data_IF_641970219768
#
_entry.id   IF_641970219768
#
_cell.length_a   1.000
_cell.length_b   1.000
_cell.length_c   1.000
_cell.angle_alpha   90.00
_cell.angle_beta   90.00
_cell.angle_gamma   90.00
#
_symmetry.space_group_name_H-M   'P 1'
#
loop_
_entity.id
_entity.type
_entity.pdbx_description
1 polymer ?
#
# COMPACT_ATOMS: atom_id res chain seq x y z
N UNK A 1 13.28 14.49 -25.83
CA UNK A 1 14.77 13.29 -25.35
C UNK A 1 15.73 14.39 -25.84
N UNK A 2 16.98 13.58 -25.81
CA UNK A 2 18.53 14.09 -26.13
C UNK A 2 19.11 15.06 -25.02
N UNK A 3 20.09 15.54 -25.44
CA UNK A 3 20.70 16.22 -23.94
C UNK A 3 19.71 17.49 -23.59
N UNK A 4 20.18 18.08 -22.28
CA UNK A 4 18.66 19.20 -21.82
C UNK A 4 17.49 18.81 -22.23
N UNK A 5 16.97 17.55 -22.88
CA UNK A 5 15.29 17.53 -23.34
C UNK A 5 14.95 18.27 -24.21
N UNK A 6 15.97 18.81 -25.13
CA UNK A 6 15.56 19.58 -26.43
C UNK A 6 14.64 18.85 -27.57
N UNK A 7 15.32 17.64 -27.15
CA UNK A 7 14.29 16.69 -28.83
C UNK A 7 13.02 16.39 -28.46
N UNK A 8 12.38 16.65 -29.23
CA UNK A 8 10.62 16.60 -29.11
C UNK A 8 10.05 16.04 -30.35
N UNK A 9 8.91 15.57 -30.03
CA UNK A 9 8.09 14.38 -31.15
C UNK A 9 8.11 14.83 -32.96
N UNK A 10 8.81 16.16 -32.77
CA UNK A 10 8.44 16.47 -34.62
C UNK A 10 9.68 16.04 -34.36
N UNK A 11 11.15 16.04 -33.70
CA UNK A 11 12.31 15.43 -34.53
C UNK A 11 12.26 14.31 -34.67
N UNK A 12 11.70 13.37 -34.16
CA UNK A 12 11.50 12.17 -34.14
C UNK A 12 10.37 12.06 -35.49
N UNK A 13 9.53 12.26 -35.83
CA UNK A 13 8.95 12.58 -37.12
C UNK A 13 9.71 12.82 -38.35
N UNK A 14 10.78 13.73 -38.46
CA UNK A 14 11.91 13.72 -39.09
C UNK A 14 12.68 12.41 -39.85
N UNK A 15 12.49 11.31 -39.03
CA UNK A 15 13.80 10.47 -38.80
C UNK A 15 13.49 9.16 -38.59
N UNK A 16 12.45 9.13 -38.36
CA UNK A 16 11.43 8.09 -37.89
C UNK A 16 10.06 7.76 -38.69
N UNK A 17 9.69 6.09 -38.70
CA UNK A 17 7.90 6.11 -38.91
C UNK A 17 7.57 5.69 -37.19
N UNK A 18 6.64 6.08 -36.77
CA UNK A 18 6.02 5.65 -35.86
C UNK A 18 4.70 6.54 -35.34
N UNK A 19 4.42 5.56 -34.38
CA UNK A 19 2.63 5.56 -33.69
C UNK A 19 2.40 6.44 -32.84
N UNK A 20 2.38 7.51 -32.92
CA UNK A 20 1.75 8.36 -31.41
C UNK A 20 0.77 8.12 -30.45
N UNK A 21 0.72 7.26 -29.31
CA UNK A 21 -0.08 6.62 -28.61
C UNK A 21 -0.37 8.31 -27.99
N UNK A 22 -1.98 8.61 -27.67
CA UNK A 22 -2.28 10.18 -27.51
C UNK A 22 -2.54 9.58 -25.64
N UNK A 23 -1.92 10.61 -24.58
CA UNK A 23 -2.54 10.15 -23.57
C UNK A 23 -4.08 10.09 -23.13
N UNK A 24 -3.90 8.80 -22.76
CA UNK A 24 -5.32 8.18 -21.89
C UNK A 24 -5.59 8.79 -21.42
N UNK A 25 -6.57 8.86 -21.01
CA UNK A 25 -8.25 9.93 -20.44
C UNK A 25 -9.27 9.04 -19.41
N UNK A 26 -9.17 8.86 -18.48
CA UNK A 26 -10.56 8.25 -17.45
C UNK A 26 -11.36 8.75 -16.99
N UNK A 27 -12.47 9.37 -16.78
CA UNK A 27 -13.37 9.83 -16.82
C UNK A 27 -12.88 11.71 -16.56
N UNK A 28 -12.54 11.93 -17.61
CA UNK A 28 -12.06 13.40 -18.32
C UNK A 28 -10.97 13.69 -17.24
N UNK A 29 -10.17 12.73 -16.73
CA UNK A 29 -8.98 12.55 -15.86
C UNK A 29 -8.07 11.95 -16.82
N UNK A 30 -6.87 12.84 -17.14
CA UNK A 30 -5.60 12.52 -17.13
C UNK A 30 -5.29 11.55 -16.49
N UNK A 31 -4.85 10.04 -17.23
CA UNK A 31 -3.91 9.50 -16.45
C UNK A 31 -2.40 9.55 -16.41
N UNK A 32 -1.94 9.09 -15.68
CA UNK A 32 -0.43 10.01 -15.45
C UNK A 32 0.28 9.15 -14.15
N UNK A 33 1.66 9.19 -14.05
CA UNK A 33 1.99 8.14 -13.00
C UNK A 33 2.12 9.57 -11.75
N UNK A 34 2.40 10.88 -11.80
CA UNK A 34 2.25 12.09 -11.31
C UNK A 34 0.90 11.86 -10.82
N UNK A 35 0.33 11.84 -11.27
CA UNK A 35 -1.29 11.56 -10.64
C UNK A 35 -1.65 10.91 -10.02
N UNK A 36 -0.99 9.35 -10.40
CA UNK A 36 -1.59 8.09 -9.60
C UNK A 36 -0.58 8.37 -8.43
N UNK A 37 0.44 9.43 -7.93
CA UNK A 37 1.43 9.25 -7.01
C UNK A 37 0.38 10.51 -5.99
N UNK A 38 0.01 11.34 -6.21
CA UNK A 38 -0.63 12.64 -5.91
C UNK A 38 -2.33 11.72 -4.96
N UNK A 39 -2.55 10.76 -6.08
CA UNK A 39 -3.81 9.66 -5.29
C UNK A 39 -3.16 8.83 -3.76
N UNK A 40 -2.35 8.52 -4.42
CA UNK A 40 -1.69 7.51 -3.31
C UNK A 40 -1.32 8.32 -2.06
N UNK A 41 -0.32 9.48 -2.17
CA UNK A 41 0.01 10.43 -1.21
C UNK A 41 -1.47 11.21 -0.51
N UNK A 42 -2.81 11.23 -1.00
CA UNK A 42 -3.52 11.12 -0.37
C UNK A 42 -4.42 10.17 0.29
N UNK A 43 -3.81 8.79 -0.21
CA UNK A 43 -4.05 7.98 0.79
C UNK A 43 -5.42 7.36 -0.35
N UNK A 44 -6.09 7.79 -1.43
CA UNK A 44 -7.15 7.54 -2.62
C UNK A 44 -6.57 6.23 -2.85
N UNK A 45 -6.42 4.53 -2.58
CA UNK A 45 -5.84 3.41 -3.02
C UNK A 45 -6.94 3.12 -3.92
N UNK A 46 -8.41 3.49 -3.96
CA UNK A 46 -9.39 2.86 -4.68
C UNK A 46 -9.08 3.58 -6.05
N UNK A 47 -9.67 5.06 -5.97
CA UNK A 47 -8.94 5.34 -7.43
C UNK A 47 -7.70 5.30 -7.82
N UNK A 48 -7.02 5.11 -7.34
CA UNK A 48 -5.56 5.08 -7.94
C UNK A 48 -5.26 3.64 -8.56
N UNK A 49 -5.97 2.66 -8.16
CA UNK A 49 -6.24 1.42 -8.50
C UNK A 49 -7.16 0.99 -9.53
N UNK A 50 -8.43 2.52 -9.56
CA UNK A 50 -9.18 2.23 -11.24
C UNK A 50 -8.38 3.15 -12.21
N UNK A 51 -8.13 3.95 -11.57
CA UNK A 51 -7.25 4.41 -12.91
C UNK A 51 -5.78 3.53 -13.46
N UNK A 52 -4.88 2.64 -12.32
CA UNK A 52 -3.70 1.42 -12.60
C UNK A 52 -4.36 0.37 -13.76
N UNK A 53 -6.35 0.26 -13.70
CA UNK A 53 -6.48 -1.06 -13.88
C UNK A 53 -6.12 -2.15 -13.31
N UNK A 54 -5.67 -1.77 -11.65
CA UNK A 54 -5.37 -2.74 -11.05
C UNK A 54 -5.55 -2.37 -9.57
N UNK A 55 -5.58 -3.37 -8.42
CA UNK A 55 -5.32 -2.52 -6.86
C UNK A 55 -3.69 -2.52 -7.39
N UNK A 56 -3.45 -1.22 -6.30
CA UNK A 56 -2.23 -0.86 -5.94
C UNK A 56 -2.10 -1.86 -5.25
N UNK A 57 -0.35 -2.40 -5.33
CA UNK A 57 0.31 -3.32 -4.46
C UNK A 57 1.95 -2.99 -4.22
N UNK A 58 2.53 -3.53 -3.15
CA UNK A 58 3.81 -3.56 -2.68
C UNK A 58 4.02 -5.22 -2.75
N UNK A 59 5.20 -5.44 -2.81
CA UNK A 59 5.88 -6.59 -2.72
C UNK A 59 7.19 -6.40 -1.91
N UNK A 60 7.49 -7.50 -0.95
CA UNK A 60 8.10 -7.36 0.01
C UNK A 60 8.49 -8.53 0.92
N UNK A 61 10.00 -8.68 1.46
CA UNK A 61 10.28 -9.60 2.48
C UNK A 61 9.70 -9.36 3.45
N UNK A 62 9.22 -9.89 4.31
CA UNK A 62 8.97 -10.24 5.89
C UNK A 62 10.25 -10.28 6.57
N UNK A 63 10.59 -9.11 7.07
CA UNK A 63 11.24 -9.03 8.01
C UNK A 63 11.56 -8.91 9.63
N UNK A 64 12.02 -9.16 10.77
CA UNK A 64 11.82 -8.69 11.61
C UNK A 64 11.34 -7.53 12.18
N UNK A 65 10.60 -6.90 12.82
CA UNK A 65 10.09 -5.83 13.53
C UNK A 65 10.28 -5.77 15.24
N UNK A 66 9.45 -4.55 15.79
CA UNK A 66 9.55 -4.54 17.15
C UNK A 66 9.03 -6.08 17.75
N UNK A 67 8.24 -6.36 17.23
CA UNK A 67 7.69 -7.70 17.78
C UNK A 67 6.67 -7.17 18.69
N UNK A 68 6.63 -5.46 19.16
CA UNK A 68 5.60 -4.94 20.01
C UNK A 68 3.61 -5.75 19.60
N UNK A 69 3.37 -5.84 18.93
CA UNK A 69 2.17 -6.50 18.12
C UNK A 69 1.70 -7.65 18.79
N UNK A 70 2.69 -8.69 18.63
CA UNK A 70 2.56 -9.88 19.38
C UNK A 70 2.44 -9.96 21.05
N UNK A 71 2.90 -8.94 21.82
CA UNK A 71 2.29 -8.61 23.26
C UNK A 71 1.08 -7.92 23.97
N UNK A 72 0.49 -7.56 22.41
CA UNK A 72 -1.24 -6.88 22.69
C UNK A 72 -1.92 -8.04 21.69
N UNK A 73 -1.62 -9.31 21.31
CA UNK A 73 -2.28 -9.94 20.51
C UNK A 73 -2.68 -9.34 19.26
N UNK A 74 -1.79 -8.61 18.32
CA UNK A 74 -1.93 -8.47 16.91
C UNK A 74 -0.80 -8.20 16.72
N UNK A 75 -0.29 -9.64 16.09
CA UNK A 75 1.41 -9.94 15.41
C UNK A 75 0.87 -9.43 13.88
N UNK A 76 2.41 -8.32 14.08
CA UNK A 76 2.46 -8.16 12.53
C UNK A 76 3.92 -8.48 12.18
N UNK A 77 3.68 -8.56 10.75
CA UNK A 77 4.79 -8.82 9.44
C UNK A 77 5.15 -7.34 9.14
N UNK A 78 6.72 -7.30 9.06
CA UNK A 78 6.87 -5.38 8.99
C UNK A 78 7.70 -6.55 7.79
N UNK A 79 7.52 -5.10 6.37
CA UNK A 79 7.86 -5.34 4.86
C UNK A 79 9.05 -4.31 4.84
N UNK A 80 10.40 -5.19 4.15
CA UNK A 80 10.98 -4.37 3.42
C UNK A 80 10.42 -4.00 1.90
N UNK A 81 10.17 -3.35 1.12
CA UNK A 81 9.95 -3.24 0.15
C UNK A 81 10.67 -2.39 -0.80
N UNK A 82 11.60 -1.81 -0.74
CA UNK A 82 12.66 -1.32 -1.63
C UNK A 82 12.07 -0.46 -2.22
N UNK A 83 11.88 0.31 -3.47
CA UNK A 83 11.77 1.21 -3.72
C UNK A 83 10.27 1.66 -4.25
N UNK A 84 9.53 0.83 -3.91
CA UNK A 84 7.53 1.24 -4.01
C UNK A 84 7.52 2.56 -3.26
N UNK A 85 6.37 3.05 -3.93
CA UNK A 85 5.84 4.19 -3.77
C UNK A 85 4.73 4.15 -2.84
N UNK A 86 5.26 4.27 -1.25
CA UNK A 86 3.84 3.76 -0.17
C UNK A 86 2.57 4.78 -0.36
N UNK A 87 1.57 4.41 -0.04
CA UNK A 87 0.08 5.05 0.23
C UNK A 87 0.34 6.44 1.31
N UNK A 88 -0.36 7.16 1.66
CA UNK A 88 -0.31 8.23 2.61
C UNK A 88 -0.03 7.62 4.02
N UNK A 89 0.12 8.01 5.24
CA UNK A 89 0.43 7.20 6.58
C UNK A 89 -1.15 7.24 6.88
N UNK A 90 -1.64 5.50 7.70
CA UNK A 90 -2.54 4.99 7.81
C UNK A 90 -3.01 4.12 7.95
N UNK A 91 -4.37 3.39 8.30
CA UNK A 91 -4.46 2.24 8.31
C UNK A 91 -5.09 2.10 7.28
N UNK A 92 -4.89 0.46 6.43
CA UNK A 92 -5.64 0.37 5.64
C UNK A 92 -6.29 -1.58 5.42
N UNK A 93 -7.22 -1.51 4.98
CA UNK A 93 -7.81 -2.57 5.04
C UNK A 93 -6.78 -3.68 3.44
N UNK A 94 -6.47 -4.07 3.62
CA UNK A 94 -5.80 -5.05 2.72
C UNK A 94 -5.95 -6.78 2.31
N UNK A 95 -5.75 -6.79 1.11
CA UNK A 95 -5.19 -8.62 0.67
C UNK A 95 -4.14 -8.76 0.97
N UNK A 96 -3.62 -10.14 1.23
CA UNK A 96 -1.94 -10.40 1.19
C UNK A 96 -2.14 -11.71 0.20
N UNK A 97 -1.24 -11.99 -0.38
CA UNK A 97 -0.45 -13.26 -1.28
C UNK A 97 0.84 -13.79 -0.79
N UNK A 98 0.53 -14.65 0.10
CA UNK A 98 1.58 -15.72 0.51
C UNK A 98 1.64 -16.85 -0.13
N UNK A 99 2.62 -17.14 -0.72
CA UNK A 99 2.49 -18.90 -1.32
C UNK A 99 0.96 -19.08 -2.35
N UNK A 100 1.04 -18.10 -3.22
CA UNK A 100 -0.23 -18.39 -3.60
C UNK A 100 -1.69 -18.17 -3.28
N UNK A 101 -1.39 -18.45 -1.71
CA UNK A 101 -2.63 -18.30 -0.69
C UNK A 101 -3.08 -16.44 -0.50
N UNK A 102 -4.49 -16.53 -0.70
CA UNK A 102 -4.64 -15.10 0.00
C UNK A 102 -5.13 -15.00 1.07
N UNK A 103 -4.90 -14.09 1.47
CA UNK A 103 -5.05 -13.82 3.28
C UNK A 103 -6.22 -12.39 3.44
N UNK A 104 -6.47 -11.92 3.83
CA UNK A 104 -7.10 -10.26 4.39
C UNK A 104 -6.56 -10.02 5.58
N UNK A 105 -5.97 -8.62 5.97
CA UNK A 105 -5.21 -8.34 7.20
C UNK A 105 -5.38 -6.77 6.62
N UNK A 106 -5.14 -6.48 8.21
CA UNK A 106 -4.73 -4.47 7.93
C UNK A 106 -3.43 -4.13 8.38
N UNK A 107 -3.17 -3.36 7.32
CA UNK A 107 -1.34 -2.75 7.10
C UNK A 107 -1.68 -1.24 7.67
N UNK A 108 -0.83 -0.96 8.26
CA UNK A 108 -0.47 0.25 8.92
C UNK A 108 1.03 0.59 7.89
N UNK A 109 0.58 1.82 7.56
CA UNK A 109 1.73 2.57 7.17
C UNK A 109 2.49 3.89 8.08
N UNK A 110 3.49 3.52 8.54
CA UNK A 110 3.90 4.72 10.03
C UNK A 110 5.06 5.40 9.65
N UNK A 111 5.46 6.60 10.65
CA UNK A 111 6.83 6.82 11.25
C UNK A 111 7.18 6.37 12.47
N UNK A 112 8.75 5.45 12.72
CA UNK A 112 8.75 5.45 13.92
C UNK A 112 9.70 6.73 14.40
N UNK A 113 8.80 7.83 15.07
CA UNK A 113 9.70 8.84 15.66
C UNK A 113 10.36 8.92 17.01
N UNK A 114 10.37 7.92 17.44
CA UNK A 114 11.60 7.71 18.68
C UNK A 114 12.96 6.72 18.03
N UNK A 115 13.90 7.94 18.64
CA UNK A 115 15.41 6.97 19.01
C UNK A 115 16.66 6.81 17.87
N UNK A 116 15.83 7.02 16.15
CA UNK A 116 16.64 6.96 15.15
C UNK A 116 15.89 7.82 14.03
N UNK A 117 16.10 9.16 13.20
CA UNK A 117 15.54 9.65 12.18
C UNK A 117 15.42 8.19 11.31
N UNK A 118 14.28 7.64 11.15
CA UNK A 118 14.47 6.93 9.84
C UNK A 118 13.61 7.50 8.62
N UNK A 119 14.04 7.99 7.38
CA UNK A 119 13.02 8.97 6.55
C UNK A 119 12.41 7.72 6.17
N UNK A 120 12.54 6.24 5.78
CA UNK A 120 11.54 5.02 5.51
C UNK A 120 10.22 4.71 6.48
N UNK A 121 9.28 5.27 5.67
CA UNK A 121 8.40 4.94 6.20
C UNK A 121 7.89 3.58 6.55
N UNK A 122 7.27 2.34 7.67
CA UNK A 122 7.20 1.28 8.04
C UNK A 122 6.10 0.56 7.42
N UNK A 123 6.22 -0.18 6.79
CA UNK A 123 4.86 -0.65 6.13
C UNK A 123 4.56 -2.21 7.18
N UNK A 124 3.92 -2.45 7.98
CA UNK A 124 3.55 -3.26 9.10
C UNK A 124 2.50 -4.07 8.60
N UNK A 125 2.03 -5.27 8.51
CA UNK A 125 0.90 -6.08 8.13
C UNK A 125 0.41 -6.76 9.48
N UNK A 126 -0.78 -6.57 9.61
CA UNK A 126 -1.70 -7.71 10.58
C UNK A 126 -2.20 -8.45 9.76
N UNK A 127 -2.49 -10.05 9.43
CA UNK A 127 -2.93 -11.01 8.80
C UNK A 127 -3.82 -11.49 9.46
N UNK A 128 -4.76 -12.00 9.38
CA UNK A 128 -6.09 -12.38 10.01
C UNK A 128 -6.01 -14.25 9.87
N UNK A 129 -6.20 -14.73 10.73
CA UNK A 129 -6.08 -16.36 10.49
C UNK A 129 -4.63 -16.68 10.41
N UNK A 130 -3.38 -15.86 9.95
CA UNK A 130 -2.41 -16.72 9.76
C UNK A 130 -1.29 -17.03 11.21
N UNK A 131 -1.39 -18.82 10.99
CA UNK A 131 -1.02 -19.13 12.26
C UNK A 131 0.46 -19.46 12.08
N UNK A 132 1.29 -19.15 11.20
CA UNK A 132 2.62 -19.66 10.44
C UNK A 132 3.50 -18.28 10.64
N UNK A 133 4.92 -18.63 10.93
CA UNK A 133 5.93 -17.58 10.79
C UNK A 133 6.56 -17.39 9.47
N UNK A 134 5.98 -16.48 8.79
CA UNK A 134 6.80 -16.02 7.45
C UNK A 134 7.57 -15.31 7.39
N UNK A 135 8.88 -15.17 8.95
CA UNK A 135 10.14 -14.69 8.20
C UNK A 135 10.63 -14.81 6.78
N UNK A 136 11.56 -14.24 6.42
CA UNK A 136 12.19 -13.97 4.94
C UNK A 136 11.43 -14.90 3.68
N UNK A 137 10.06 -14.94 3.98
CA UNK A 137 9.29 -15.03 2.86
C UNK A 137 8.82 -13.52 2.05
N UNK A 138 9.02 -13.61 1.12
CA UNK A 138 8.66 -12.65 -0.09
C UNK A 138 6.88 -12.88 -0.60
N UNK A 139 5.77 -11.64 -0.05
CA UNK A 139 4.79 -11.49 0.17
C UNK A 139 3.90 -10.41 -0.50
N UNK A 140 3.33 -10.37 -1.19
CA UNK A 140 2.42 -8.84 -2.16
C UNK A 140 1.16 -8.58 -1.29
N UNK A 141 1.41 -7.46 -1.00
CA UNK A 141 -0.15 -6.79 0.05
C UNK A 141 -0.63 -5.44 -1.03
N UNK A 142 -1.60 -6.10 -1.15
CA UNK A 142 -2.59 -5.16 -2.38
C UNK A 142 -4.07 -4.44 -0.88
N UNK A 143 -3.62 -3.43 -1.81
CA UNK A 143 -4.39 -2.21 -0.62
C UNK A 143 -5.70 -1.28 -1.32
N UNK A 144 -6.87 -2.29 -0.57
CA UNK A 144 -8.23 -2.24 -0.73
C UNK A 144 -8.66 -1.10 -0.43
N UNK A 145 -8.75 -0.25 0.13
CA UNK A 145 -9.24 0.31 1.22
C UNK A 145 -8.47 1.22 2.11
N UNK A 146 -8.33 2.56 2.35
CA UNK A 146 -7.91 2.77 3.34
C UNK A 146 -9.13 2.85 4.50
N UNK A 147 -8.67 2.71 5.93
CA UNK A 147 -9.83 2.78 7.14
C UNK A 147 -9.77 4.00 7.73
N UNK A 148 -7.94 4.66 8.33
CA UNK A 148 -8.33 6.11 8.81
C UNK A 148 -6.44 6.32 8.91
N UNK A 149 -6.44 7.89 9.41
CA UNK A 149 -5.37 8.21 9.69
C UNK A 149 -4.57 7.10 10.54
N UNK A 150 -2.91 7.57 10.55
CA UNK A 150 -2.41 7.03 12.20
C UNK A 150 -2.96 7.92 12.94
N UNK A 151 -2.78 7.60 14.65
CA UNK A 151 -3.26 8.61 15.54
C UNK A 151 -2.31 7.78 16.47
N UNK A 152 -2.00 8.91 17.77
CA UNK A 152 -1.31 8.46 18.89
C UNK A 152 -2.22 7.93 19.80
N UNK A 153 -2.09 7.06 20.76
CA UNK A 153 -2.43 6.50 22.24
C UNK A 153 -2.10 6.42 23.27
N UNK A 154 -2.79 7.48 23.92
CA UNK A 154 -2.34 6.95 25.51
C UNK A 154 -1.92 5.91 26.15
N UNK A 155 -2.31 4.76 26.18
CA UNK A 155 -2.35 3.72 26.88
C UNK A 155 -2.55 2.41 25.56
N UNK A 156 -1.88 1.52 26.44
CA UNK A 156 -1.79 0.13 25.38
C UNK A 156 -3.36 0.07 24.91
N UNK A 157 -4.05 0.07 26.36
CA UNK A 157 -5.89 -0.46 26.21
C UNK A 157 -6.43 0.33 25.32
N UNK A 158 -6.32 1.77 24.98
CA UNK A 158 -6.71 2.39 23.95
C UNK A 158 -6.35 2.12 22.41
N UNK A 159 -5.46 1.71 22.29
CA UNK A 159 -4.42 1.21 21.15
C UNK A 159 -5.22 -0.15 20.91
N UNK A 160 -5.69 -1.24 21.89
CA UNK A 160 -5.90 -2.63 21.51
C UNK A 160 -7.37 -2.37 21.49
N UNK A 161 -8.10 -1.36 21.84
CA UNK A 161 -9.66 -0.93 21.78
C UNK A 161 -9.53 -0.75 20.17
N UNK A 162 -9.00 0.53 20.07
CA UNK A 162 -8.58 0.85 18.06
C UNK A 162 -8.35 -0.37 17.67
N UNK A 163 -7.55 -0.74 17.57
CA UNK A 163 -7.27 -2.05 16.29
C UNK A 163 -8.25 -3.28 16.16
N UNK A 164 -9.49 -3.21 17.64
CA UNK A 164 -10.25 -3.82 17.33
C UNK A 164 -11.18 -3.40 16.27
N UNK A 165 -11.61 -2.16 16.36
CA UNK A 165 -12.50 -1.50 15.90
C UNK A 165 -11.89 -1.76 14.31
N UNK A 166 -10.69 -1.35 13.74
CA UNK A 166 -10.26 -1.34 13.17
C UNK A 166 -10.58 -2.88 12.26
N UNK A 167 -9.61 -3.85 12.97
CA UNK A 167 -10.51 -5.13 12.35
C UNK A 167 -11.65 -5.53 11.90
N UNK A 168 -12.91 -5.16 13.01
CA UNK A 168 -14.04 -4.87 12.52
C UNK A 168 -14.77 -4.72 11.30
N UNK A 169 -14.20 -3.03 11.38
CA UNK A 169 -14.08 -2.30 9.90
C UNK A 169 -13.95 -3.19 8.58
N UNK A 170 -12.53 -4.27 8.76
CA UNK A 170 -12.19 -4.63 7.76
C UNK A 170 -13.39 -5.59 7.39
N UNK A 171 -13.53 -6.50 8.87
CA UNK A 171 -14.65 -7.77 8.17
C UNK A 171 -15.82 -6.99 7.62
N UNK A 172 -16.71 -6.02 8.05
CA UNK A 172 -17.30 -5.37 7.64
C UNK A 172 -17.24 -5.28 5.99
N UNK A 173 -16.05 -4.46 5.16
CA UNK A 173 -15.90 -4.37 4.10
C UNK A 173 -15.19 -5.71 3.61
N UNK A 174 -14.99 -6.57 3.95
CA UNK A 174 -15.02 -7.91 3.28
C UNK A 174 -15.91 -8.33 3.07
N UNK A 175 -17.15 -8.09 3.71
CA UNK A 175 -18.20 -8.86 3.08
C UNK A 175 -19.48 -8.03 1.90
N UNK A 176 -19.03 -6.78 2.26
CA UNK A 176 -19.62 -5.96 1.44
C UNK A 176 -18.84 -6.01 -0.38
N UNK A 177 -17.63 -6.34 -0.41
CA UNK A 177 -16.91 -6.07 -1.31
C UNK A 177 -16.99 -7.85 -2.22
N UNK A 178 -17.72 -8.43 -1.24
CA UNK A 178 -18.09 -10.22 -1.56
C UNK A 178 -16.23 -10.57 -1.84
N UNK A 179 -15.19 -10.55 -1.21
CA UNK A 179 -14.34 -10.65 -1.19
C UNK A 179 -14.09 -12.16 0.00
N UNK A 180 -14.40 -13.17 -0.75
CA UNK A 180 -14.76 -13.93 0.00
C UNK A 180 -12.98 -15.27 0.23
N UNK A 181 -12.92 -15.18 1.43
CA UNK A 181 -12.15 -15.91 2.61
C UNK A 181 -10.49 -14.96 2.76
#
# INVERSE_FOLDING_TARGET
FGRKAEGTIEDLRREFEFYEVKKYVYEDVRVSSTYIRELLQAGDVEKAGRLLGRIYSIRGEVISGSKQGRLIGFPTANLCYGRYFLPHGGVYFVKVVIDQIEYYGMANIGNNPTFNYSEEKKLEVHIFGLNQEIYGQQIEVFFLKRIRSESRFSSKEELIAQLKKDKEECFLLSKEMNYTK
#
